data_IF_963019199407
#
_entry.id   IF_963019199407
#
_cell.length_a   1.000
_cell.length_b   1.000
_cell.length_c   1.000
_cell.angle_alpha   90.00
_cell.angle_beta   90.00
_cell.angle_gamma   90.00
#
_symmetry.space_group_name_H-M   'P 1'
#
loop_
_entity.id
_entity.type
_entity.pdbx_description
1 polymer ?
#
# COMPACT_ATOMS: atom_id res chain seq x y z
N UNK A 1 -36.11 3.73 16.43
CA UNK A 1 -34.85 3.81 17.41
C UNK A 1 -34.20 2.07 17.37
N UNK A 2 -33.68 1.46 16.00
CA UNK A 2 -32.21 2.23 16.08
C UNK A 2 -31.45 1.51 14.83
N UNK A 3 -31.39 2.63 13.82
CA UNK A 3 -30.12 2.16 12.31
C UNK A 3 -29.69 2.36 12.39
N UNK A 4 -28.28 1.31 12.31
CA UNK A 4 -27.26 1.25 12.55
C UNK A 4 -26.78 0.73 11.35
N UNK A 5 -25.99 2.29 10.56
CA UNK A 5 -25.30 2.33 9.51
C UNK A 5 -24.28 1.68 8.80
N UNK A 6 -24.98 1.15 7.74
CA UNK A 6 -24.45 0.57 6.87
C UNK A 6 -24.33 1.62 5.03
N UNK A 7 -24.29 2.84 5.67
CA UNK A 7 -24.66 4.03 4.45
C UNK A 7 -23.38 5.23 5.20
N UNK A 8 -22.08 4.99 4.46
CA UNK A 8 -21.28 5.90 4.39
C UNK A 8 -20.16 5.29 3.45
N UNK A 9 -20.64 4.23 2.69
CA UNK A 9 -19.45 3.74 1.57
C UNK A 9 -19.55 4.71 0.54
N UNK A 10 -19.60 6.24 0.93
CA UNK A 10 -19.80 7.78 -0.26
C UNK A 10 -20.37 8.87 0.17
N UNK A 11 -19.60 9.05 1.32
CA UNK A 11 -18.76 10.09 1.79
C UNK A 11 -17.46 10.00 0.67
N UNK A 12 -17.97 11.51 -0.31
CA UNK A 12 -16.81 11.89 -1.27
C UNK A 12 -15.60 11.93 -1.29
N UNK A 13 -14.90 11.23 -1.14
CA UNK A 13 -13.48 10.92 -0.53
C UNK A 13 -12.54 12.03 -1.13
N UNK A 14 -12.97 13.34 -0.98
CA UNK A 14 -12.45 14.29 -1.25
C UNK A 14 -10.65 14.48 -0.63
N UNK A 15 -9.87 14.61 -1.17
CA UNK A 15 -8.71 14.35 -0.28
C UNK A 15 -8.20 15.11 0.42
N UNK A 16 -7.74 14.31 1.80
CA UNK A 16 -7.47 15.38 2.86
C UNK A 16 -6.35 16.65 2.87
N UNK A 17 -6.94 17.82 3.67
CA UNK A 17 -6.57 18.90 3.41
C UNK A 17 -5.08 19.40 3.88
N UNK A 18 -3.94 18.64 4.34
CA UNK A 18 -2.91 18.57 4.77
C UNK A 18 -2.09 17.88 3.61
N UNK A 19 -2.67 17.62 2.31
CA UNK A 19 -1.78 17.03 1.10
C UNK A 19 -1.23 18.09 0.21
N UNK A 20 0.16 17.69 -0.37
CA UNK A 20 0.72 18.78 -1.30
C UNK A 20 -0.01 18.04 -2.94
N UNK A 21 0.42 18.83 -4.06
CA UNK A 21 -0.07 18.98 -5.27
C UNK A 21 0.01 16.97 -5.65
N UNK A 22 1.17 17.23 -5.34
CA UNK A 22 1.47 15.32 -5.55
C UNK A 22 1.18 14.21 -4.93
N UNK A 23 0.55 14.96 -3.68
CA UNK A 23 -0.28 13.79 -3.03
C UNK A 23 -1.58 13.70 -3.51
N UNK A 24 -2.24 15.28 -3.55
CA UNK A 24 -3.85 15.11 -4.01
C UNK A 24 -3.86 14.60 -5.04
N UNK A 25 -2.83 14.68 -6.42
CA UNK A 25 -2.70 14.02 -7.50
C UNK A 25 -2.83 12.40 -6.97
N UNK A 26 -2.12 11.64 -6.54
CA UNK A 26 -1.62 10.10 -6.13
C UNK A 26 -3.34 9.73 -5.17
N UNK A 27 -4.10 10.63 -4.15
CA UNK A 27 -5.20 10.47 -4.03
C UNK A 27 -6.08 10.29 -5.06
N UNK A 28 -6.53 10.93 -5.44
CA UNK A 28 -7.42 11.05 -6.53
C UNK A 28 -7.45 9.93 -7.84
N UNK A 29 -6.01 9.94 -8.06
CA UNK A 29 -5.81 8.44 -9.13
C UNK A 29 -6.10 7.40 -8.57
N UNK A 30 -6.37 7.07 -7.26
CA UNK A 30 -7.01 5.85 -7.06
C UNK A 30 -7.82 5.74 -6.28
N UNK A 31 -8.76 7.15 -5.23
CA UNK A 31 -9.98 7.12 -5.41
C UNK A 31 -11.11 7.06 -6.09
N UNK A 32 -10.70 8.03 -7.45
CA UNK A 32 -11.43 8.06 -8.45
C UNK A 32 -11.52 6.57 -9.27
N UNK A 33 -11.02 5.61 -9.06
CA UNK A 33 -11.01 4.32 -9.64
C UNK A 33 -11.85 2.93 -8.33
N UNK A 34 -11.12 3.04 -7.71
CA UNK A 34 -11.37 2.18 -6.26
C UNK A 34 -11.96 2.63 -5.28
N UNK A 35 -12.95 1.90 -4.52
CA UNK A 35 -14.13 2.07 -3.27
C UNK A 35 -13.00 1.51 -2.01
N UNK A 36 -11.97 2.33 -1.57
CA UNK A 36 -11.21 2.10 -0.47
C UNK A 36 -11.94 1.46 1.02
N UNK A 37 -11.58 0.93 1.71
CA UNK A 37 -11.86 0.74 2.99
C UNK A 37 -11.14 1.95 3.91
N UNK A 38 -11.73 2.04 4.86
CA UNK A 38 -11.70 3.35 5.93
C UNK A 38 -9.73 3.20 6.71
N UNK A 39 -9.59 1.55 6.63
CA UNK A 39 -7.94 1.09 6.80
C UNK A 39 -6.91 1.40 5.76
N UNK A 40 -7.50 1.28 4.36
CA UNK A 40 -6.88 1.29 3.64
C UNK A 40 -6.76 3.01 2.70
N UNK A 41 -7.51 3.85 2.92
CA UNK A 41 -7.73 5.36 3.13
C UNK A 41 -6.82 5.88 4.38
N UNK A 42 -6.36 5.20 5.31
CA UNK A 42 -5.34 5.53 5.95
C UNK A 42 -4.08 4.89 5.43
N UNK A 43 -4.12 4.19 5.29
CA UNK A 43 -2.46 3.60 4.09
C UNK A 43 -2.05 4.73 3.28
N UNK A 44 -3.39 5.09 2.35
CA UNK A 44 -3.59 6.23 1.05
C UNK A 44 -2.81 7.52 1.43
N UNK A 45 -3.80 7.83 2.68
CA UNK A 45 -3.06 9.27 3.25
C UNK A 45 -1.72 9.36 3.54
N UNK A 46 -0.89 8.35 4.47
CA UNK A 46 0.20 7.95 4.59
C UNK A 46 0.96 8.15 3.02
N UNK A 47 0.60 7.39 2.84
CA UNK A 47 1.56 7.47 0.67
C UNK A 47 1.17 8.53 0.35
N UNK A 48 0.32 9.27 0.73
CA UNK A 48 0.20 10.36 -0.50
C UNK A 48 1.37 11.49 0.51
N UNK A 49 1.34 11.76 1.54
CA UNK A 49 2.20 12.52 2.82
C UNK A 49 3.82 12.57 2.55
N UNK A 50 3.87 10.64 2.04
CA UNK A 50 5.10 10.68 1.50
C UNK A 50 5.54 11.04 0.25
N UNK A 51 4.38 10.71 -0.45
CA UNK A 51 4.61 11.19 -2.02
C UNK A 51 5.18 12.77 -2.02
N UNK A 52 4.65 13.91 -0.96
CA UNK A 52 4.76 15.14 -1.41
C UNK A 52 5.63 15.30 -0.38
N UNK A 53 6.66 14.36 0.13
CA UNK A 53 8.29 14.52 0.66
C UNK A 53 9.25 14.41 -0.27
N UNK A 54 8.88 13.32 -0.66
CA UNK A 54 9.54 12.99 -2.40
C UNK A 54 10.28 14.04 -3.50
N UNK A 55 8.72 15.16 -3.24
CA UNK A 55 9.07 15.71 -4.59
C UNK A 55 10.01 17.45 -3.42
N UNK A 56 9.58 17.63 -1.89
CA UNK A 56 10.32 18.50 -1.20
C UNK A 56 11.85 18.15 -1.55
N UNK A 57 12.02 17.07 -1.08
CA UNK A 57 13.30 16.38 -1.62
C UNK A 57 14.10 16.63 -2.97
N UNK A 58 13.13 16.32 -3.43
CA UNK A 58 13.53 16.56 -5.17
C UNK A 58 14.18 17.88 -5.55
N UNK A 59 12.84 18.71 -5.17
CA UNK A 59 12.92 20.26 -5.46
C UNK A 59 14.65 21.07 -4.56
N UNK A 60 14.26 20.15 -3.37
CA UNK A 60 15.79 20.46 -2.60
C UNK A 60 17.34 19.87 -2.67
N UNK A 61 16.96 19.21 -3.57
CA UNK A 61 18.66 18.54 -4.55
C UNK A 61 18.59 19.46 -6.09
N UNK A 62 17.63 19.97 -6.82
CA UNK A 62 17.63 21.08 -7.90
C UNK A 62 18.51 21.65 -7.96
N UNK A 63 19.62 21.57 -8.62
CA UNK A 63 20.64 22.56 -9.08
C UNK A 63 22.05 22.75 -8.11
N UNK A 64 21.89 21.06 -7.18
CA UNK A 64 22.70 21.21 -5.91
C UNK A 64 23.26 19.86 -7.23
N UNK A 65 24.96 19.99 -6.17
CA UNK A 65 25.86 18.77 -6.57
C UNK A 65 25.22 17.24 -6.05
N UNK A 66 25.61 16.26 -6.69
CA UNK A 66 24.80 15.10 -6.51
C UNK A 66 26.12 14.24 -5.24
N UNK A 67 27.23 15.20 -4.93
CA UNK A 67 28.36 14.61 -3.88
C UNK A 67 28.16 15.99 -3.24
N UNK A 68 28.63 15.74 -2.22
CA UNK A 68 29.06 16.39 -0.76
C UNK A 68 30.40 16.22 -0.21
N UNK A 69 31.00 16.66 0.45
CA UNK A 69 32.37 16.88 1.46
C UNK A 69 31.67 16.62 2.57
N UNK A 70 32.21 14.85 2.85
CA UNK A 70 31.82 14.42 4.25
C UNK A 70 32.47 14.97 5.46
N UNK A 71 32.20 14.35 6.46
CA UNK A 71 33.24 15.03 7.72
C UNK A 71 34.73 14.74 7.54
N UNK A 72 35.02 13.74 7.15
CA UNK A 72 36.46 13.27 6.41
C UNK A 72 37.43 13.75 5.28
N UNK A 73 36.37 15.15 4.52
CA UNK A 73 37.09 15.07 3.56
C UNK A 73 36.65 14.43 2.33
N UNK A 74 35.91 13.35 2.53
CA UNK A 74 35.61 11.80 1.54
C UNK A 74 34.28 13.12 0.21
N UNK A 75 34.71 12.62 -0.98
CA UNK A 75 33.23 13.24 -1.36
C UNK A 75 32.36 11.69 -1.20
N UNK A 76 31.33 12.28 -0.90
CA UNK A 76 30.21 11.26 -0.53
C UNK A 76 29.11 11.46 -1.58
N UNK A 77 27.71 10.75 -1.31
CA UNK A 77 26.56 10.77 -1.95
C UNK A 77 25.88 12.01 -1.57
N UNK A 78 25.33 13.15 -1.64
CA UNK A 78 24.31 13.74 -0.96
C UNK A 78 23.25 13.28 -0.10
N UNK A 79 23.33 13.75 0.77
CA UNK A 79 22.86 13.02 1.89
C UNK A 79 21.03 13.51 1.46
N UNK A 80 20.30 14.42 1.05
CA UNK A 80 19.03 14.02 -0.07
C UNK A 80 18.37 12.98 -0.36
N UNK A 81 20.04 12.68 -1.55
CA UNK A 81 19.64 11.85 -2.58
C UNK A 81 19.39 10.08 -1.45
N UNK A 82 20.21 10.08 -0.49
CA UNK A 82 20.12 8.23 0.07
C UNK A 82 18.66 8.76 0.85
N UNK A 83 18.02 10.07 1.40
CA UNK A 83 16.71 10.54 2.11
C UNK A 83 15.78 10.07 0.98
N UNK A 84 15.74 10.59 -0.22
CA UNK A 84 14.83 10.74 -1.40
C UNK A 84 14.61 8.92 -1.17
N UNK A 85 15.73 8.01 -1.93
CA UNK A 85 15.75 6.71 -1.79
C UNK A 85 14.68 6.01 -0.77
N UNK A 86 15.18 6.19 0.23
CA UNK A 86 14.04 5.83 1.37
C UNK A 86 12.97 6.19 1.98
N UNK A 87 12.64 6.81 1.49
CA UNK A 87 10.91 7.74 1.39
C UNK A 87 10.42 6.83 -0.32
N UNK A 88 11.09 6.72 -1.28
CA UNK A 88 10.88 5.88 -2.68
C UNK A 88 10.53 4.59 -1.72
N UNK A 89 11.10 4.04 -1.23
CA UNK A 89 10.98 2.77 -0.51
C UNK A 89 9.88 2.25 0.54
N UNK A 90 9.81 3.35 1.40
CA UNK A 90 8.39 3.75 2.32
C UNK A 90 6.94 3.71 1.43
N UNK A 91 7.11 4.43 0.56
CA UNK A 91 6.02 4.92 -0.67
C UNK A 91 5.58 3.32 -0.92
N UNK A 92 6.44 2.67 -1.95
CA UNK A 92 6.27 1.23 -2.72
C UNK A 92 5.98 0.03 -1.48
N UNK A 93 5.98 0.15 -0.34
CA UNK A 93 5.90 -0.65 1.02
C UNK A 93 4.64 -0.13 1.67
N UNK A 94 3.68 0.85 1.32
CA UNK A 94 2.36 1.43 1.39
C UNK A 94 1.60 0.98 0.36
N UNK A 95 2.14 1.57 -1.12
CA UNK A 95 1.30 0.98 -1.83
C UNK A 95 0.73 -0.35 -1.88
N UNK A 96 2.03 -1.21 -1.88
CA UNK A 96 1.43 -2.91 -1.84
C UNK A 96 0.91 -2.98 -0.45
N UNK A 97 0.67 -2.14 0.29
CA UNK A 97 -0.50 -2.90 1.37
C UNK A 97 -2.02 -2.47 1.05
N UNK A 98 -2.10 -1.41 0.32
CA UNK A 98 -3.38 -1.55 -0.36
C UNK A 98 -3.78 -2.64 -1.48
N UNK A 99 -4.55 -3.37 -0.69
CA UNK A 99 -4.85 -4.20 -1.98
C UNK A 99 -6.17 -4.20 -3.02
N UNK A 100 -5.78 -3.60 -3.96
CA UNK A 100 -6.62 -3.82 -5.05
C UNK A 100 -7.29 -4.93 -5.77
N UNK A 101 -8.84 -5.06 -5.31
CA UNK A 101 -9.05 -5.94 -5.77
C UNK A 101 -9.63 -5.88 -6.91
N UNK A 102 -8.80 -6.54 -8.09
CA UNK A 102 -8.77 -6.58 -9.07
C UNK A 102 -10.13 -7.15 -9.82
N UNK A 103 -10.85 -5.94 -10.57
CA UNK A 103 -12.28 -6.63 -11.23
C UNK A 103 -11.91 -7.72 -12.13
N UNK A 104 -12.21 -8.64 -11.49
CA UNK A 104 -12.18 -9.89 -12.51
C UNK A 104 -12.99 -10.30 -13.79
N UNK A 105 -12.66 -9.41 -14.78
CA UNK A 105 -13.19 -9.94 -16.13
C UNK A 105 -12.39 -11.46 -15.51
N UNK A 106 -13.44 -12.60 -15.52
CA UNK A 106 -12.94 -13.92 -15.13
C UNK A 106 -12.56 -14.33 -16.82
N UNK A 107 -11.21 -14.40 -17.30
CA UNK A 107 -10.57 -14.90 -18.37
C UNK A 107 -9.98 -15.92 -17.62
N UNK A 108 -10.64 -17.03 -17.57
CA UNK A 108 -10.04 -18.68 -16.84
C UNK A 108 -9.09 -18.21 -17.75
N UNK A 109 -7.54 -18.23 -16.91
CA UNK A 109 -6.41 -19.04 -17.50
C UNK A 109 -6.56 -19.60 -16.52
N UNK A 110 -6.23 -21.73 -17.00
CA UNK A 110 -6.10 -22.15 -16.23
C UNK A 110 -4.21 -22.49 -15.90
N UNK A 111 -4.02 -21.43 -14.59
CA UNK A 111 -2.49 -21.19 -14.32
C UNK A 111 -2.12 -22.65 -13.41
N UNK A 112 -1.48 -23.51 -14.13
CA UNK A 112 -0.55 -24.46 -13.66
C UNK A 112 0.53 -24.33 -12.52
N UNK A 113 0.46 -24.08 -11.22
CA UNK A 113 0.91 -23.33 -10.23
C UNK A 113 2.47 -24.47 -9.74
N UNK A 114 3.42 -24.81 -10.75
CA UNK A 114 4.73 -25.78 -10.20
C UNK A 114 5.56 -24.68 -9.71
N UNK A 115 5.66 -24.53 -8.67
CA UNK A 115 6.80 -23.36 -7.88
C UNK A 115 6.37 -23.53 -6.28
N UNK A 116 7.71 -23.75 -5.95
CA UNK A 116 8.00 -23.39 -4.09
C UNK A 116 6.81 -22.84 -3.55
N UNK A 117 6.10 -22.80 -2.62
CA UNK A 117 5.17 -22.26 -2.24
C UNK A 117 6.49 -21.85 -0.91
N UNK A 118 5.96 -19.88 -0.50
CA UNK A 118 6.95 -19.45 0.61
C UNK A 118 6.06 -20.23 1.79
N UNK A 119 7.08 -20.22 2.68
CA UNK A 119 6.83 -20.98 4.00
C UNK A 119 5.65 -20.34 5.24
N UNK A 120 5.29 -19.07 4.90
CA UNK A 120 4.42 -18.31 5.38
C UNK A 120 3.19 -18.45 4.81
N UNK A 121 2.92 -19.06 3.09
CA UNK A 121 1.62 -19.52 2.60
C UNK A 121 1.66 -21.13 2.51
N UNK A 122 2.50 -21.69 3.33
CA UNK A 122 2.75 -23.50 3.74
C UNK A 122 2.07 -23.48 5.32
N UNK A 123 2.35 -21.92 5.75
CA UNK A 123 1.94 -22.08 7.36
C UNK A 123 0.27 -21.79 7.06
N UNK A 124 -0.54 -20.94 6.58
CA UNK A 124 -1.51 -20.27 6.15
C UNK A 124 -2.55 -21.11 5.50
N UNK A 125 -2.12 -22.57 4.62
CA UNK A 125 -2.49 -23.61 3.80
C UNK A 125 -2.71 -24.81 5.12
N UNK A 126 -2.09 -24.32 5.85
CA UNK A 126 -2.40 -26.26 6.94
C UNK A 126 -2.82 -25.35 8.18
N UNK A 127 -3.15 -23.83 8.54
CA UNK A 127 -3.58 -23.42 9.31
C UNK A 127 -5.31 -23.65 8.95
N UNK A 128 -5.90 -23.30 7.70
CA UNK A 128 -6.98 -23.24 7.05
C UNK A 128 -7.53 -25.11 6.98
N UNK A 129 -6.50 -25.90 6.71
CA UNK A 129 -6.94 -27.10 6.05
C UNK A 129 -7.28 -28.11 7.93
N UNK A 130 -6.56 -26.92 9.16
CA UNK A 130 -7.01 -27.57 10.45
C UNK A 130 -8.36 -27.06 10.59
N UNK A 131 -8.59 -25.58 10.41
CA UNK A 131 -10.22 -25.63 10.37
C UNK A 131 -11.22 -26.06 9.66
N UNK A 132 -11.23 -26.18 8.53
CA UNK A 132 -11.79 -26.62 7.50
C UNK A 132 -12.68 -28.02 8.27
N UNK A 133 -11.41 -28.78 9.01
CA UNK A 133 -11.88 -30.35 9.31
C UNK A 133 -12.64 -29.92 10.95
N UNK A 134 -12.08 -28.64 11.49
CA UNK A 134 -12.65 -28.97 12.28
C UNK A 134 -14.14 -28.31 12.57
N UNK A 135 -14.62 -27.58 10.98
CA UNK A 135 -16.01 -27.14 11.39
C UNK A 135 -17.00 -28.66 10.05
N UNK A 136 -16.05 -29.29 9.82
CA UNK A 136 -16.95 -30.69 8.67
C UNK A 136 -16.91 -31.82 10.00
N UNK A 137 -16.85 -31.62 11.06
CA UNK A 137 -16.92 -32.64 12.61
C UNK A 137 -18.24 -32.17 13.19
N UNK A 138 -18.60 -31.35 12.96
CA UNK A 138 -20.23 -30.67 14.19
C UNK A 138 -21.53 -30.68 13.12
N UNK A 139 -21.54 -31.27 12.03
CA UNK A 139 -22.90 -31.37 11.01
C UNK A 139 -23.39 -32.45 10.88
N UNK A 140 -23.23 -33.42 11.66
CA UNK A 140 -23.77 -34.99 11.46
C UNK A 140 -23.54 -35.66 12.43
N UNK A 141 -24.77 -35.75 13.26
CA UNK A 141 -25.05 -36.60 14.42
C UNK A 141 -26.04 -35.70 15.43
N UNK A 142 -27.37 -35.76 14.67
CA UNK A 142 -28.68 -35.87 15.53
C UNK A 142 -29.79 -36.55 14.51
#
# INVERSE_FOLDING_TARGET
MTTDTLTDAKRDASAPDDLGKSGIELWNSITDDYELRRDELEVLHAACRIRDQIDKLTEGIAGQPLTVLGSQKNLVIHPLISERRYQEQALAGLLGKIKFHDSVETVTTTVITDGPMSRSESGRKAARARWDRAKGLTNGDV
#
